data_IF_687605841332
#
_entry.id   IF_687605841332
#
_cell.length_a   1.000
_cell.length_b   1.000
_cell.length_c   1.000
_cell.angle_alpha   90.00
_cell.angle_beta   90.00
_cell.angle_gamma   90.00
#
_symmetry.space_group_name_H-M   'P 1'
#
loop_
_entity.id
_entity.type
_entity.pdbx_description
1 polymer ?
#
# COMPACT_ATOMS: atom_id res chain seq x y z
N UNK A 1 -5.63 8.34 -4.05
CA UNK A 1 -6.60 9.34 -4.61
C UNK A 1 -5.10 10.64 -4.91
N UNK A 2 -5.37 10.47 -6.56
CA UNK A 2 -4.43 11.72 -6.88
C UNK A 2 -5.25 13.01 -6.88
N UNK A 3 -5.26 13.42 -6.07
CA UNK A 3 -5.91 14.76 -6.12
C UNK A 3 -4.74 16.30 -6.49
N UNK A 4 -4.41 16.24 -7.32
CA UNK A 4 -3.64 17.68 -8.24
C UNK A 4 -4.61 17.86 -9.14
N UNK A 5 -5.20 18.82 -9.28
CA UNK A 5 -5.74 19.54 -10.16
C UNK A 5 -5.44 19.37 -11.27
N UNK A 6 -5.80 18.86 -12.36
CA UNK A 6 -5.70 19.01 -13.97
C UNK A 6 -5.59 20.32 -14.56
N UNK A 7 -4.66 20.91 -15.71
CA UNK A 7 -4.89 22.44 -16.36
C UNK A 7 -6.24 22.79 -16.58
N UNK A 8 -6.91 21.60 -17.23
CA UNK A 8 -8.09 21.67 -17.20
C UNK A 8 -9.63 20.99 -16.47
N UNK A 9 -9.51 21.44 -15.20
CA UNK A 9 -10.69 21.29 -14.22
C UNK A 9 -11.38 22.23 -14.30
N UNK A 10 -12.45 22.16 -14.35
CA UNK A 10 -13.78 23.24 -13.52
C UNK A 10 -13.36 24.09 -12.65
N UNK A 11 -13.72 25.53 -12.68
CA UNK A 11 -13.12 26.32 -11.52
C UNK A 11 -13.74 25.80 -9.72
N UNK A 12 -14.85 25.49 -10.01
CA UNK A 12 -15.62 24.74 -8.77
C UNK A 12 -15.18 23.93 -8.44
N UNK A 13 -14.64 22.81 -9.51
CA UNK A 13 -14.12 21.49 -8.63
C UNK A 13 -12.23 21.97 -8.24
N UNK A 14 -11.61 22.63 -8.88
CA UNK A 14 -10.48 23.72 -8.45
C UNK A 14 -10.60 23.90 -6.93
N UNK A 15 -11.92 24.69 -6.70
CA UNK A 15 -12.06 25.17 -5.58
C UNK A 15 -12.25 24.19 -4.63
N UNK A 16 -13.55 23.13 -4.67
CA UNK A 16 -13.41 22.25 -3.75
C UNK A 16 -12.40 21.65 -3.36
N UNK A 17 -11.55 21.19 -4.73
CA UNK A 17 -10.17 20.36 -4.20
C UNK A 17 -9.41 20.80 -3.23
N UNK A 18 -9.04 22.43 -3.55
CA UNK A 18 -7.99 23.35 -2.49
C UNK A 18 -8.95 23.01 -1.09
N UNK A 19 -10.18 23.12 -1.38
CA UNK A 19 -10.75 23.23 -0.09
C UNK A 19 -10.77 22.06 0.92
N UNK A 20 -10.74 21.22 0.50
CA UNK A 20 -10.45 19.71 1.10
C UNK A 20 -8.83 19.49 1.20
N UNK A 21 -8.02 20.10 0.49
CA UNK A 21 -6.46 19.56 0.93
C UNK A 21 -6.39 20.51 1.67
N UNK A 22 -7.09 21.71 2.34
CA UNK A 22 -6.75 22.71 3.48
C UNK A 22 -7.52 22.36 4.24
N UNK A 23 -8.62 21.31 4.15
CA UNK A 23 -9.27 20.77 5.50
C UNK A 23 -8.10 19.31 6.11
N UNK A 24 -7.70 18.93 5.05
CA UNK A 24 -6.98 17.61 5.00
C UNK A 24 -5.79 18.34 6.13
N UNK A 25 -5.15 19.17 5.59
CA UNK A 25 -4.12 19.55 6.32
C UNK A 25 -3.88 19.48 7.68
N UNK A 26 -4.87 20.53 7.57
CA UNK A 26 -5.53 21.51 9.03
C UNK A 26 -5.87 19.92 10.07
N UNK A 27 -6.14 19.06 9.57
CA UNK A 27 -6.64 17.69 10.56
C UNK A 27 -5.51 16.68 10.41
N UNK A 28 -4.53 16.68 9.63
CA UNK A 28 -2.95 16.08 10.27
C UNK A 28 -2.51 17.25 11.23
N UNK A 29 -2.51 18.24 10.82
CA UNK A 29 -1.32 19.43 11.94
C UNK A 29 -2.31 19.66 12.96
N UNK A 30 -3.72 19.17 13.43
CA UNK A 30 -4.12 18.99 14.80
C UNK A 30 -3.83 17.71 15.03
N UNK A 31 -4.31 16.62 14.61
CA UNK A 31 -3.63 15.27 14.95
C UNK A 31 -2.72 15.24 15.50
N UNK A 32 -1.63 15.69 15.07
CA UNK A 32 -0.26 15.59 15.24
C UNK A 32 0.39 17.09 16.61
N UNK A 33 -0.37 17.58 16.63
CA UNK A 33 -0.49 18.02 17.82
C UNK A 33 -0.96 18.00 19.30
N UNK A 34 -2.06 17.46 18.90
CA UNK A 34 -2.66 16.49 19.95
C UNK A 34 -1.75 15.37 20.39
N UNK A 35 -1.82 14.72 19.68
CA UNK A 35 -0.25 13.24 19.94
C UNK A 35 0.82 13.91 20.65
N UNK A 36 1.43 15.20 20.23
CA UNK A 36 2.74 15.34 21.28
C UNK A 36 2.11 16.02 22.43
N UNK A 37 0.78 16.42 22.32
CA UNK A 37 0.64 16.83 23.76
C UNK A 37 0.63 15.73 24.66
N UNK A 38 -0.24 14.46 24.26
CA UNK A 38 -0.56 13.37 24.95
C UNK A 38 0.09 12.25 24.95
N UNK A 39 1.70 12.75 24.48
CA UNK A 39 3.05 11.63 24.52
C UNK A 39 2.86 11.01 26.04
N UNK A 40 2.92 9.79 25.93
CA UNK A 40 2.99 9.14 27.58
C UNK A 40 4.24 7.91 26.42
N UNK A 41 4.58 7.35 28.28
CA UNK A 41 5.51 5.89 27.82
C UNK A 41 4.70 5.02 27.23
N UNK A 42 5.25 3.85 26.18
CA UNK A 42 4.84 2.93 25.03
C UNK A 42 5.42 1.49 24.77
N UNK A 43 4.82 0.53 24.83
CA UNK A 43 5.17 -0.61 24.73
C UNK A 43 4.78 -0.93 22.97
N UNK A 44 5.93 -1.79 22.19
CA UNK A 44 5.86 -1.80 20.95
C UNK A 44 5.85 -3.71 21.00
N UNK A 45 4.91 -3.93 20.12
CA UNK A 45 5.10 -5.38 19.96
C UNK A 45 4.62 -5.56 18.45
N UNK A 46 5.09 -7.03 18.06
CA UNK A 46 5.23 -7.21 16.47
C UNK A 46 3.83 -8.05 15.81
N UNK A 47 3.24 -9.03 15.37
CA UNK A 47 3.03 -10.01 14.91
C UNK A 47 2.75 -10.33 13.54
N UNK A 48 2.61 -11.82 12.78
CA UNK A 48 2.10 -11.90 11.86
C UNK A 48 0.94 -12.63 11.53
N UNK A 49 0.45 -13.07 10.89
CA UNK A 49 -1.01 -13.80 10.07
C UNK A 49 -0.91 -13.87 8.53
N UNK A 50 -1.56 -14.43 8.26
CA UNK A 50 -2.08 -15.00 6.93
C UNK A 50 -3.17 -14.53 6.37
N UNK A 51 -3.37 -13.56 5.18
CA UNK A 51 -5.07 -12.89 4.64
C UNK A 51 -4.99 -13.88 3.45
N UNK A 52 -5.91 -13.76 2.97
CA UNK A 52 -6.01 -14.15 1.49
C UNK A 52 -7.10 -12.98 0.62
N UNK A 53 -6.80 -11.94 1.18
CA UNK A 53 -7.98 -10.76 0.40
C UNK A 53 -7.12 -10.31 -0.65
N UNK A 54 -5.81 -10.65 -1.04
CA UNK A 54 -5.12 -10.40 -2.17
C UNK A 54 -5.24 -11.10 -3.12
N UNK A 55 -5.05 -11.06 -4.28
CA UNK A 55 -4.83 -11.63 -5.33
C UNK A 55 -3.52 -11.26 -6.20
N UNK A 56 -2.57 -11.47 -6.82
CA UNK A 56 -1.82 -10.86 -7.98
C UNK A 56 -2.87 -10.42 -9.08
N UNK A 57 -2.47 -9.30 -9.84
CA UNK A 57 -3.53 -8.74 -10.76
C UNK A 57 -3.40 -8.89 -12.40
N UNK A 58 -1.91 -9.09 -12.20
CA UNK A 58 -1.59 -9.16 -13.83
C UNK A 58 -1.78 -10.69 -14.62
N UNK A 59 -3.02 -11.06 -14.92
CA UNK A 59 -3.79 -11.88 -15.83
C UNK A 59 -2.71 -12.18 -17.29
N UNK A 60 -2.41 -13.21 -17.65
CA UNK A 60 -1.90 -13.66 -19.14
C UNK A 60 -2.98 -13.74 -19.89
N UNK A 61 -3.48 -13.32 -20.98
CA UNK A 61 -4.26 -13.37 -22.05
C UNK A 61 -3.87 -13.73 -23.73
N UNK A 62 -4.46 -14.55 -24.37
CA UNK A 62 -3.84 -14.28 -25.61
C UNK A 62 -3.41 -13.10 -26.23
N UNK A 63 -3.73 -12.02 -26.16
CA UNK A 63 -3.38 -10.77 -26.53
C UNK A 63 -2.34 -9.93 -25.67
N UNK A 64 -1.91 -10.25 -24.44
CA UNK A 64 -0.68 -9.71 -23.39
C UNK A 64 -1.74 -10.02 -22.29
N UNK A 65 -0.63 -9.44 -21.43
CA UNK A 65 -1.09 -9.52 -19.91
C UNK A 65 -1.90 -7.60 -19.17
N UNK A 66 -3.06 -8.13 -19.04
CA UNK A 66 -4.17 -7.24 -18.49
C UNK A 66 -4.61 -7.19 -16.95
N UNK A 67 -4.70 -6.64 -16.22
CA UNK A 67 -5.57 -6.25 -14.69
C UNK A 67 -6.78 -7.34 -14.75
N UNK A 68 -6.56 -7.93 -13.96
CA UNK A 68 -7.79 -9.13 -13.25
C UNK A 68 -7.34 -9.61 -12.03
N UNK A 69 -7.56 -11.12 -11.85
CA UNK A 69 -7.70 -11.73 -10.71
C UNK A 69 -6.72 -12.98 -10.99
N UNK A 70 -5.70 -12.89 -10.53
CA UNK A 70 -4.94 -13.91 -11.66
C UNK A 70 -4.30 -15.22 -10.00
N UNK A 71 -4.80 -16.16 -9.36
CA UNK A 71 -4.84 -16.65 -8.59
C UNK A 71 -3.33 -17.98 -8.49
N UNK A 72 -2.96 -17.88 -9.83
CA UNK A 72 -1.48 -18.58 -9.76
C UNK A 72 -0.82 -17.79 -9.94
N UNK A 73 -0.35 -16.42 -10.19
CA UNK A 73 0.38 -15.32 -9.94
C UNK A 73 1.00 -15.07 -8.15
N UNK A 74 2.17 -14.49 -8.19
CA UNK A 74 2.89 -14.50 -7.36
C UNK A 74 2.31 -13.28 -6.14
N UNK A 75 2.30 -14.01 -4.98
CA UNK A 75 1.17 -12.72 -3.86
C UNK A 75 2.33 -12.45 -2.62
N UNK A 76 1.87 -11.50 -1.37
CA UNK A 76 2.60 -11.92 -0.43
C UNK A 76 0.91 -11.63 0.56
N UNK A 77 1.04 -12.78 1.27
CA UNK A 77 -0.29 -13.14 1.83
C UNK A 77 0.08 -12.84 3.32
N UNK A 78 0.95 -12.19 3.88
CA UNK A 78 1.81 -11.46 5.12
C UNK A 78 0.87 -10.44 5.55
N UNK A 79 0.00 -10.73 6.23
CA UNK A 79 -0.08 -9.51 7.48
C UNK A 79 0.11 -9.40 8.38
N UNK A 80 1.38 -8.21 8.47
CA UNK A 80 2.11 -7.86 9.73
C UNK A 80 1.47 -6.85 10.46
N UNK A 81 1.21 -7.13 11.61
CA UNK A 81 0.54 -6.30 12.43
C UNK A 81 1.78 -5.99 13.99
N UNK A 82 1.27 -4.50 13.73
CA UNK A 82 2.39 -3.90 15.00
C UNK A 82 1.37 -3.28 15.93
N UNK A 83 1.62 -3.47 17.27
CA UNK A 83 0.80 -3.02 18.09
C UNK A 83 1.50 -2.07 19.31
N UNK A 84 0.66 -1.04 19.58
CA UNK A 84 1.35 -0.13 20.79
C UNK A 84 0.34 -0.15 21.64
N UNK A 85 1.22 -0.71 22.85
CA UNK A 85 0.44 -0.81 24.20
C UNK A 85 1.12 0.50 25.36
N UNK A 86 0.06 1.28 26.12
CA UNK A 86 0.78 2.30 27.50
C UNK A 86 1.64 1.33 28.28
N UNK A 87 1.94 1.79 28.55
CA UNK A 87 2.96 1.26 30.25
C UNK A 87 2.03 0.07 31.24
N UNK A 88 0.76 0.18 31.14
CA UNK A 88 0.47 -0.75 32.13
C UNK A 88 -0.25 -1.88 30.92
N UNK A 89 -0.52 -1.96 29.89
CA UNK A 89 -0.75 -3.09 28.74
C UNK A 89 -1.87 -2.75 28.00
N UNK A 90 -2.63 -1.78 28.34
CA UNK A 90 -3.90 -1.25 27.54
C UNK A 90 -3.02 -0.84 26.34
N UNK A 91 -3.95 -1.55 25.28
CA UNK A 91 -3.91 -0.74 23.45
C UNK A 91 -4.04 0.52 23.29
N UNK A 92 -3.24 1.11 22.85
CA UNK A 92 -2.98 2.25 22.18
C UNK A 92 -3.60 2.58 21.06
N UNK A 93 -2.38 1.47 19.52
CA UNK A 93 -2.96 1.54 18.33
C UNK A 93 -2.67 0.14 17.76
N UNK A 94 -3.21 -0.21 16.90
CA UNK A 94 -3.15 -1.19 15.75
C UNK A 94 -2.73 -0.88 14.52
N UNK A 95 -1.42 -1.17 13.80
CA UNK A 95 -1.51 -0.81 12.81
C UNK A 95 -0.92 -2.03 11.86
N UNK A 96 -2.31 -2.31 10.86
CA UNK A 96 -2.06 -3.48 9.96
C UNK A 96 -1.41 -3.30 8.69
N UNK A 97 -0.36 -3.58 8.38
CA UNK A 97 0.50 -4.00 6.93
C UNK A 97 0.00 -5.18 6.05
N UNK A 98 -0.40 -4.83 5.25
CA UNK A 98 -0.77 -5.68 4.05
C UNK A 98 -0.25 -5.35 2.69
N UNK A 99 -0.12 -6.63 1.55
CA UNK A 99 0.19 -5.89 0.74
C UNK A 99 -1.22 -6.14 -0.55
N UNK A 100 -2.06 -4.84 -0.32
CA UNK A 100 -3.40 -5.23 -1.24
C UNK A 100 -3.66 -3.92 -1.56
N UNK A 101 -4.54 -3.25 -2.30
CA UNK A 101 -4.89 -2.25 -2.76
C UNK A 101 -6.03 -2.13 -2.46
N UNK A 102 -6.67 -1.05 -1.71
CA UNK A 102 -8.14 -0.67 -1.24
C UNK A 102 -9.05 -0.10 -2.39
N UNK A 103 -9.25 -1.00 -2.97
CA UNK A 103 -9.78 -0.88 -4.23
C UNK A 103 -11.02 -1.96 -4.62
N UNK A 104 -11.47 -1.99 -3.89
CA UNK A 104 -13.10 -3.43 -4.04
C UNK A 104 -14.01 -2.41 -4.85
N UNK A 105 -14.00 -1.43 -3.99
CA UNK A 105 -15.13 -0.45 -5.05
C UNK A 105 -14.56 0.49 -5.93
N UNK A 106 -13.23 0.62 -6.57
CA UNK A 106 -12.61 0.81 -7.37
C UNK A 106 -13.47 1.33 -8.63
N UNK A 107 -13.54 2.49 -9.16
CA UNK A 107 -14.09 2.65 -10.65
C UNK A 107 -15.46 2.51 -10.32
N UNK A 108 -16.23 1.87 -9.72
CA UNK A 108 -17.87 1.72 -9.43
C UNK A 108 -18.78 2.86 -9.27
N UNK A 109 -20.05 2.65 -9.82
CA UNK A 109 -20.72 3.79 -9.78
C UNK A 109 -21.92 3.11 -9.28
N UNK A 110 -22.86 4.42 -8.77
CA UNK A 110 -24.28 3.89 -8.64
C UNK A 110 -25.22 3.23 -9.68
N UNK A 111 -25.75 2.12 -9.59
CA UNK A 111 -27.11 2.18 -10.62
C UNK A 111 -27.72 3.32 -10.94
N UNK A 112 -28.16 4.42 -10.30
CA UNK A 112 -28.69 5.97 -10.46
C UNK A 112 -27.48 7.39 -11.30
N UNK A 113 -26.47 6.81 -11.25
CA UNK A 113 -25.39 6.70 -11.74
C UNK A 113 -24.89 8.67 -10.45
N UNK A 114 -23.34 8.34 -11.07
CA UNK A 114 -22.47 9.50 -9.74
C UNK A 114 -21.73 7.85 -9.33
N UNK A 115 -20.55 8.59 -8.28
CA UNK A 115 -19.53 8.08 -7.91
C UNK A 115 -20.11 8.43 -6.28
N UNK A 116 -19.31 7.11 -5.44
CA UNK A 116 -19.45 7.20 -3.51
C UNK A 116 -17.85 7.06 -3.40
N UNK A 117 -17.16 7.94 -2.33
CA UNK A 117 -16.13 8.23 -1.64
C UNK A 117 -16.96 7.35 -0.63
N UNK A 118 -15.22 6.46 -0.38
CA UNK A 118 -15.62 5.17 0.76
C UNK A 118 -13.84 4.87 0.80
N UNK A 119 -13.80 4.45 2.28
CA UNK A 119 -12.02 4.14 2.50
C UNK A 119 -11.92 2.55 2.26
N UNK A 120 -12.93 2.16 1.70
CA UNK A 120 -12.70 0.91 1.09
C UNK A 120 -12.40 -0.45 1.98
N UNK A 121 -11.11 -0.95 1.59
CA UNK A 121 -11.01 -2.72 2.28
C UNK A 121 -10.45 -2.26 3.67
N UNK A 122 -9.73 -0.87 3.60
CA UNK A 122 -8.78 -0.22 4.35
C UNK A 122 -9.61 0.40 5.73
N UNK A 123 -11.00 0.57 5.77
CA UNK A 123 -11.90 2.18 6.12
C UNK A 123 -12.86 0.42 6.85
N UNK A 124 -13.07 -0.62 6.38
CA UNK A 124 -13.87 -1.87 6.96
C UNK A 124 -12.55 -2.21 7.58
N UNK A 125 -11.39 -3.05 7.33
CA UNK A 125 -10.41 -3.62 8.05
C UNK A 125 -10.20 -2.85 9.50
N UNK A 126 -9.91 -1.69 9.46
CA UNK A 126 -9.62 -0.74 10.85
C UNK A 126 -10.73 -0.34 11.86
N UNK A 127 -12.11 -0.39 11.20
CA UNK A 127 -13.57 -0.67 11.81
C UNK A 127 -13.57 -1.81 12.61
N UNK A 128 -13.75 -2.56 12.29
CA UNK A 128 -13.33 -3.98 12.27
C UNK A 128 -12.28 -4.24 13.63
N UNK A 129 -11.20 -3.89 13.56
CA UNK A 129 -10.75 -4.12 14.34
C UNK A 129 -11.16 -2.94 16.38
N UNK A 130 -11.40 -2.03 15.88
CA UNK A 130 -11.23 -1.06 16.94
C UNK A 130 -13.22 -1.29 17.36
N UNK A 131 -13.98 -2.15 16.96
CA UNK A 131 -15.07 -2.26 17.61
C UNK A 131 -14.73 -4.00 17.84
N UNK A 132 -14.23 -4.13 17.28
CA UNK A 132 -14.06 -5.72 18.48
C UNK A 132 -13.33 -5.68 19.73
N UNK A 133 -12.12 -4.42 19.93
CA UNK A 133 -11.66 -3.92 20.81
C UNK A 133 -12.26 -3.39 21.92
N UNK A 134 -13.24 -2.74 21.20
CA UNK A 134 -14.52 -1.98 22.10
C UNK A 134 -15.21 -2.80 22.81
N UNK A 135 -15.28 -4.14 22.21
CA UNK A 135 -16.16 -4.96 22.93
C UNK A 135 -15.77 -5.84 24.18
N UNK A 136 -14.43 -5.63 24.12
CA UNK A 136 -13.39 -5.57 25.52
C UNK A 136 -12.62 -4.55 26.00
N UNK A 137 -14.14 -3.26 26.41
CA UNK A 137 -13.16 -2.21 27.24
C UNK A 137 -12.24 -1.79 26.91
N UNK A 138 -11.87 -1.48 25.49
CA UNK A 138 -10.34 -0.88 24.91
C UNK A 138 -10.92 -0.18 23.83
N UNK A 139 -10.01 1.18 23.28
CA UNK A 139 -10.12 1.62 22.54
C UNK A 139 -8.90 1.87 22.01
N UNK A 140 -8.10 1.56 21.22
CA UNK A 140 -7.13 1.58 20.16
C UNK A 140 -7.46 2.32 18.96
N UNK A 141 -6.56 3.32 18.48
CA UNK A 141 -6.80 3.79 16.99
C UNK A 141 -6.13 2.21 16.06
N UNK A 142 -6.92 1.97 15.20
CA UNK A 142 -6.30 1.16 13.84
C UNK A 142 -5.96 2.14 12.66
N UNK A 143 -5.09 1.18 11.99
CA UNK A 143 -4.35 2.40 11.04
C UNK A 143 -3.90 1.10 10.06
N UNK A 144 -4.34 1.11 8.74
CA UNK A 144 -4.01 0.62 7.09
C UNK A 144 -3.05 0.82 6.85
N UNK A 145 -1.36 0.55 6.75
CA UNK A 145 -0.05 0.58 6.01
C UNK A 145 -0.17 -0.25 4.66
N UNK A 146 -0.55 0.48 3.32
CA UNK A 146 -0.25 -0.68 2.22
C UNK A 146 0.99 -0.69 2.11
N UNK A 147 1.22 -2.09 2.00
CA UNK A 147 2.29 -2.91 1.30
C UNK A 147 2.83 -2.47 0.24
N UNK A 148 3.68 -3.58 0.01
CA UNK A 148 4.02 -3.98 -1.62
C UNK A 148 3.12 -4.21 -2.44
N UNK A 149 2.15 -3.36 -3.10
CA UNK A 149 0.69 -3.60 -3.48
C UNK A 149 0.85 -3.03 -4.78
N UNK A 150 1.98 -3.17 -5.32
CA UNK A 150 1.57 -2.32 -6.81
C UNK A 150 1.06 -3.18 -7.95
N UNK A 151 1.08 -4.96 -8.03
CA UNK A 151 1.02 -5.56 -8.49
C UNK A 151 -0.49 -6.24 -8.19
N UNK A 152 -0.85 -5.90 -6.70
CA UNK A 152 -1.70 -6.69 -6.23
C UNK A 152 -2.97 -6.35 -5.94
N UNK A 153 -4.25 -6.74 -6.28
CA UNK A 153 -5.55 -5.76 -6.15
C UNK A 153 -6.53 -6.93 -4.86
N UNK A 154 -7.56 -6.62 -4.36
CA UNK A 154 -8.69 -7.29 -3.81
C UNK A 154 -9.18 -8.21 -4.76
N UNK A 155 -8.86 -9.59 -4.26
CA UNK A 155 -9.39 -10.68 -4.74
C UNK A 155 -10.61 -10.58 -5.40
N UNK A 156 -11.40 -9.97 -4.82
CA UNK A 156 -13.37 -9.97 -5.29
C UNK A 156 -13.44 -8.30 -5.66
N UNK A 157 -13.86 -7.39 -6.74
CA UNK A 157 -13.92 -6.02 -7.25
C UNK A 157 -15.21 -5.67 -7.57
N UNK A 158 -15.55 -4.91 -7.05
CA UNK A 158 -17.44 -4.56 -7.95
C UNK A 158 -16.89 -4.08 -8.86
N UNK A 159 -16.15 -3.14 -9.43
CA UNK A 159 -15.76 -2.79 -11.11
C UNK A 159 -14.64 -3.52 -11.48
N UNK A 160 -15.21 -5.00 -12.21
CA UNK A 160 -13.73 -5.64 -12.79
C UNK A 160 -13.66 -5.94 -14.45
N UNK A 161 -12.25 -5.70 -14.73
CA UNK A 161 -12.14 -6.03 -16.04
C UNK A 161 -12.63 -7.18 -16.59
N UNK A 162 -12.89 -7.39 -17.83
CA UNK A 162 -13.25 -8.19 -18.76
C UNK A 162 -12.06 -8.33 -20.06
N UNK A 163 -11.11 -9.26 -20.41
CA UNK A 163 -10.97 -9.05 -21.75
C UNK A 163 -11.66 -10.11 -22.62
N UNK A 164 -12.15 -9.08 -23.73
CA UNK A 164 -13.54 -10.16 -24.68
C UNK A 164 -12.18 -10.76 -25.65
N UNK A 165 -13.27 -11.37 -26.48
CA UNK A 165 -12.41 -12.49 -27.76
C UNK A 165 -11.69 -11.78 -28.58
N UNK A 166 -11.76 -10.48 -28.74
CA UNK A 166 -11.29 -9.75 -29.88
C UNK A 166 -9.94 -8.69 -29.53
N UNK A 167 -9.79 -9.06 -27.87
CA UNK A 167 -8.62 -8.75 -27.21
C UNK A 167 -9.16 -7.05 -26.71
N UNK A 168 -10.22 -6.71 -26.76
CA UNK A 168 -10.54 -5.33 -26.42
C UNK A 168 -11.35 -5.58 -24.74
N UNK A 169 -11.27 -4.15 -24.04
CA UNK A 169 -11.45 -4.54 -22.84
C UNK A 169 -12.51 -3.61 -22.41
N UNK A 170 -13.53 -4.49 -21.90
CA UNK A 170 -15.12 -4.25 -21.03
C UNK A 170 -14.94 -3.90 -19.38
N UNK A 171 -15.60 -3.48 -18.87
CA UNK A 171 -15.86 -3.41 -17.58
C UNK A 171 -16.93 -4.09 -17.60
N UNK A 172 -17.05 -4.96 -15.99
CA UNK A 172 -18.72 -5.39 -15.33
C UNK A 172 -18.97 -4.67 -13.71
N UNK A 173 -19.50 -3.93 -13.71
CA UNK A 173 -19.69 -3.15 -12.39
C UNK A 173 -21.23 -4.04 -11.82
N UNK A 174 -20.63 -4.43 -10.68
CA UNK A 174 -22.00 -4.61 -10.02
C UNK A 174 -22.82 -3.46 -8.87
N UNK A 175 -21.95 -2.33 -9.28
CA UNK A 175 -22.80 -1.25 -8.54
C UNK A 175 -22.98 -1.36 -6.96
N UNK A 176 -23.83 -0.90 -6.54
CA UNK A 176 -24.37 -0.95 -4.89
C UNK A 176 -24.32 -2.37 -4.42
N UNK A 177 -24.18 -3.41 -5.13
CA UNK A 177 -24.07 -4.91 -4.29
C UNK A 177 -22.34 -5.12 -4.09
N UNK A 178 -21.18 -4.14 -4.62
CA UNK A 178 -20.07 -4.80 -4.19
C UNK A 178 -19.88 -4.08 -2.97
N UNK A 179 -20.42 -3.16 -2.35
CA UNK A 179 -20.44 -2.91 -0.73
C UNK A 179 -20.57 -4.65 0.17
N UNK A 180 -21.30 -5.42 -0.68
CA UNK A 180 -21.34 -6.73 0.08
C UNK A 180 -20.23 -7.73 0.24
N UNK A 181 -19.29 -6.77 -1.28
CA UNK A 181 -18.17 -7.74 -1.52
C UNK A 181 -16.84 -7.01 -0.70
N UNK A 182 -17.02 -5.55 -0.48
CA UNK A 182 -15.98 -4.86 0.19
C UNK A 182 -16.42 -5.18 2.01
N UNK A 183 -17.29 -5.68 2.69
CA UNK A 183 -17.77 -5.78 3.32
C UNK A 183 -17.04 -7.12 4.56
N UNK A 184 -17.32 -8.13 3.09
CA UNK A 184 -16.93 -10.02 3.65
C UNK A 184 -15.23 -9.28 3.38
N UNK A 185 -14.73 -9.11 2.33
CA UNK A 185 -13.24 -8.97 2.29
C UNK A 185 -12.48 -8.35 3.53
N UNK A 186 -13.32 -6.94 3.85
CA UNK A 186 -12.54 -6.19 5.17
C UNK A 186 -12.91 -6.33 5.97
N UNK A 187 -13.91 -7.31 6.47
CA UNK A 187 -14.14 -8.14 7.76
C UNK A 187 -13.33 -9.60 7.84
N UNK A 188 -12.68 -9.80 6.81
CA UNK A 188 -11.95 -11.36 7.13
C UNK A 188 -10.55 -10.82 7.30
N UNK A 189 -10.40 -9.36 6.77
CA UNK A 189 -8.75 -9.06 7.18
C UNK A 189 -8.53 -8.34 8.16
N UNK A 190 -9.54 -7.65 8.65
CA UNK A 190 -9.96 -7.39 10.07
C UNK A 190 -10.01 -8.38 11.08
N UNK A 191 -10.60 -9.31 10.81
CA UNK A 191 -10.62 -10.09 11.81
C UNK A 191 -9.52 -10.73 12.18
N UNK A 192 -8.75 -11.21 10.67
CA UNK A 192 -7.21 -11.68 11.22
C UNK A 192 -6.39 -10.41 11.64
N UNK A 193 -6.39 -9.48 11.40
CA UNK A 193 -5.79 -8.54 12.48
C UNK A 193 -6.14 -8.63 13.58
N UNK A 194 -7.06 -8.18 14.22
CA UNK A 194 -7.49 -8.30 15.72
C UNK A 194 -7.16 -9.69 16.11
N UNK A 195 -7.31 -11.01 15.41
CA UNK A 195 -6.55 -12.21 15.50
C UNK A 195 -5.04 -12.06 16.30
N UNK A 196 -4.46 -11.76 15.58
CA UNK A 196 -2.75 -11.34 14.88
C UNK A 196 -2.58 -10.57 16.72
N UNK A 197 -3.46 -9.32 16.54
CA UNK A 197 -3.18 -8.35 17.71
C UNK A 197 -3.24 -9.00 19.14
N UNK A 198 -4.38 -10.20 19.59
CA UNK A 198 -4.25 -10.50 21.08
C UNK A 198 -3.16 -11.46 20.59
N UNK A 199 -2.53 -11.79 20.37
CA UNK A 199 -1.31 -12.64 20.71
C UNK A 199 -0.34 -11.97 20.52
N UNK A 200 0.19 -10.54 20.44
CA UNK A 200 0.66 -9.90 20.47
C UNK A 200 1.35 -9.66 21.99
N UNK A 201 2.60 -9.87 22.60
CA UNK A 201 3.31 -9.62 23.54
C UNK A 201 3.88 -7.98 23.37
N UNK A 202 3.89 -6.61 23.60
CA UNK A 202 4.37 -5.79 23.88
C UNK A 202 5.63 -5.45 24.71
N UNK A 203 6.68 -5.16 24.13
CA UNK A 203 7.81 -4.97 25.27
C UNK A 203 8.03 -3.77 25.19
N UNK A 204 9.03 -3.12 26.16
CA UNK A 204 9.71 -1.93 26.33
C UNK A 204 10.79 -2.40 24.89
N UNK A 205 10.71 -1.08 24.23
CA UNK A 205 11.75 -1.07 23.01
C UNK A 205 12.95 0.62 23.16
N UNK A 206 13.99 0.46 23.54
CA UNK A 206 15.05 1.72 23.74
C UNK A 206 14.99 2.15 23.06
N UNK A 207 15.64 1.37 21.42
CA UNK A 207 15.58 1.88 20.48
C UNK A 207 14.74 2.76 19.32
N UNK A 208 15.01 3.57 19.12
CA UNK A 208 14.22 4.32 17.69
C UNK A 208 14.56 5.31 17.13
N UNK A 209 15.39 4.96 15.80
CA UNK A 209 15.87 5.96 15.10
C UNK A 209 14.49 5.94 13.73
N UNK A 210 15.21 7.10 12.89
CA UNK A 210 14.75 7.48 11.25
C UNK A 210 15.72 7.98 10.35
N UNK A 211 15.87 7.41 9.49
CA UNK A 211 16.53 7.80 8.37
C UNK A 211 16.01 7.98 7.17
N UNK A 212 16.76 8.93 6.72
CA UNK A 212 15.84 9.43 5.03
C UNK A 212 16.73 9.13 3.98
N UNK A 213 17.19 8.38 2.84
CA UNK A 213 17.72 7.95 1.93
C UNK A 213 17.32 8.40 0.51
N UNK A 214 18.03 7.98 -0.23
CA UNK A 214 17.59 7.99 -1.87
C UNK A 214 18.27 7.12 -2.92
N UNK A 215 18.39 6.37 -3.25
CA UNK A 215 19.02 5.90 -4.08
C UNK A 215 18.52 6.85 -6.03
N UNK A 216 19.83 6.77 -6.64
CA UNK A 216 19.28 6.59 -8.53
C UNK A 216 18.82 5.65 -8.98
N UNK A 217 17.78 6.14 -9.69
CA UNK A 217 17.52 4.84 -10.61
C UNK A 217 17.25 5.48 -12.04
N UNK A 218 17.12 4.73 -12.98
CA UNK A 218 17.29 4.99 -14.46
C UNK A 218 15.51 5.72 -14.45
N UNK A 219 14.67 6.98 -14.53
CA UNK A 219 13.09 6.98 -15.37
C UNK A 219 13.26 6.64 -16.71
N UNK A 220 11.85 6.36 -17.22
CA UNK A 220 11.82 6.05 -18.13
C UNK A 220 10.14 7.30 -18.57
N UNK A 221 9.66 7.73 -19.40
CA UNK A 221 8.84 8.28 -20.29
C UNK A 221 7.55 7.63 -19.98
N UNK A 222 6.77 7.94 -19.70
CA UNK A 222 5.05 7.03 -19.57
C UNK A 222 4.16 8.05 -20.11
N UNK A 223 3.40 7.77 -21.65
CA UNK A 223 2.14 8.37 -21.71
C UNK A 223 0.95 7.93 -21.44
N UNK A 224 0.29 8.63 -20.40
CA UNK A 224 -0.85 7.65 -20.02
C UNK A 224 -2.22 7.89 -20.74
N UNK A 225 -2.14 9.54 -21.62
CA UNK A 225 -2.91 9.59 -22.90
C UNK A 225 -3.12 8.88 -24.09
N UNK A 226 -1.24 8.11 -24.55
CA UNK A 226 -0.86 7.81 -25.55
C UNK A 226 -0.78 5.76 -25.13
N UNK A 227 -1.00 5.10 -23.58
CA UNK A 227 -0.92 4.39 -23.34
C UNK A 227 -2.39 3.74 -23.49
N UNK A 228 -1.92 2.31 -24.15
CA UNK A 228 -2.61 1.15 -24.53
C UNK A 228 -3.75 0.81 -23.47
N UNK A 229 -5.14 0.65 -23.67
CA UNK A 229 -6.41 0.82 -22.52
C UNK A 229 -6.52 -0.68 -22.66
N UNK A 230 -5.62 -1.46 -23.34
CA UNK A 230 -5.54 -2.97 -22.44
C UNK A 230 -4.62 -3.96 -22.87
N UNK A 231 -4.55 -5.12 -23.43
CA UNK A 231 -3.15 -6.36 -22.92
C UNK A 231 -2.45 -5.42 -24.71
N UNK A 232 -1.58 -5.92 -25.07
CA UNK A 232 -0.33 -5.79 -25.73
C UNK A 232 0.40 -6.72 -26.26
N UNK A 233 1.04 -7.25 -26.50
CA UNK A 233 1.95 -8.14 -27.36
C UNK A 233 3.21 -7.26 -27.86
N UNK A 234 3.13 -6.31 -27.56
CA UNK A 234 4.57 -5.07 -27.80
C UNK A 234 4.78 -4.29 -27.21
N UNK A 235 5.47 -3.59 -26.75
CA UNK A 235 5.96 -1.63 -25.97
C UNK A 235 6.99 -1.60 -26.39
N UNK A 236 7.53 -0.25 -26.48
CA UNK A 236 8.53 0.75 -26.22
C UNK A 236 8.69 1.21 -25.21
N UNK A 237 9.54 1.72 -24.11
CA UNK A 237 10.45 2.13 -22.98
C UNK A 237 10.65 3.28 -23.85
N UNK A 238 10.54 4.41 -23.35
CA UNK A 238 11.63 5.56 -23.66
C UNK A 238 12.26 5.82 -22.56
N UNK A 239 13.32 6.33 -22.47
CA UNK A 239 14.45 5.87 -21.10
C UNK A 239 14.14 7.63 -20.95
N UNK A 240 14.65 7.67 -19.58
CA UNK A 240 15.03 9.32 -19.17
C UNK A 240 16.24 9.51 -18.52
N UNK A 241 16.15 10.55 -17.81
CA UNK A 241 17.44 11.24 -17.11
C UNK A 241 17.29 10.24 -15.84
N UNK A 242 18.42 9.98 -14.91
CA UNK A 242 18.46 9.68 -13.74
C UNK A 242 17.75 10.38 -12.84
N UNK A 243 16.69 9.83 -12.00
CA UNK A 243 16.41 10.53 -10.75
C UNK A 243 16.46 9.75 -9.37
N UNK A 244 16.22 10.77 -8.66
CA UNK A 244 16.21 10.11 -7.31
C UNK A 244 14.96 9.66 -6.53
N UNK A 245 14.89 7.92 -5.96
CA UNK A 245 13.79 7.60 -5.35
C UNK A 245 14.18 7.75 -4.00
N UNK A 246 13.34 8.58 -2.88
CA UNK A 246 13.23 9.02 -1.91
C UNK A 246 13.27 7.31 -0.77
N UNK A 247 13.55 7.12 -0.14
CA UNK A 247 13.42 6.23 1.54
C UNK A 247 13.40 6.48 2.21
N UNK A 248 12.38 6.27 3.25
CA UNK A 248 12.54 6.29 4.75
C UNK A 248 12.57 5.24 5.66
N UNK A 249 13.42 4.69 6.49
CA UNK A 249 13.65 3.85 7.24
C UNK A 249 13.59 4.70 8.20
N UNK A 250 12.60 3.26 9.33
CA UNK A 250 12.31 3.56 10.78
C UNK A 250 13.00 2.31 11.48
N UNK A 251 13.46 2.86 12.60
CA UNK A 251 13.83 1.34 13.31
C UNK A 251 12.96 1.44 14.91
N UNK A 252 12.35 0.09 15.27
CA UNK A 252 11.58 0.24 16.55
C UNK A 252 12.13 -1.13 17.06
N UNK A 253 13.39 -0.76 17.75
CA UNK A 253 14.40 -2.13 18.49
C UNK A 253 14.43 -3.09 17.42
N UNK A 254 14.02 -4.10 17.10
CA UNK A 254 14.11 -4.83 16.56
C UNK A 254 13.17 -5.54 15.10
N UNK A 255 12.34 -4.16 15.07
CA UNK A 255 11.56 -4.21 13.90
C UNK A 255 11.66 -2.92 12.81
N UNK A 256 11.92 -2.96 11.47
CA UNK A 256 11.85 -1.95 10.58
C UNK A 256 11.14 -1.72 9.86
N UNK A 257 10.84 -0.37 9.42
CA UNK A 257 9.58 -0.27 8.45
C UNK A 257 11.08 0.59 7.55
N UNK A 258 10.09 -0.14 5.98
CA UNK A 258 10.64 0.66 5.13
C UNK A 258 9.60 1.41 4.02
N UNK A 259 9.59 2.62 3.96
CA UNK A 259 8.95 3.35 3.30
C UNK A 259 9.34 4.00 1.80
N UNK A 260 8.77 3.83 1.04
CA UNK A 260 8.49 3.97 -0.28
C UNK A 260 7.92 4.82 -1.11
N UNK A 261 8.08 5.26 -2.15
CA UNK A 261 6.89 6.31 -2.59
C UNK A 261 6.25 5.63 -3.75
N UNK A 262 6.97 4.48 -5.05
CA UNK A 262 6.10 4.13 -5.38
C UNK A 262 5.28 3.09 -5.10
N UNK A 263 4.28 2.85 -5.78
CA UNK A 263 3.60 1.13 -5.64
C UNK A 263 4.57 -0.10 -5.75
N UNK A 264 5.23 -0.29 -5.29
CA UNK A 264 6.23 -1.25 -5.22
C UNK A 264 5.12 -2.61 -5.58
N UNK A 265 5.91 -3.51 -6.65
CA UNK A 265 5.61 -5.23 -6.69
C UNK A 265 5.77 -5.88 -5.73
N UNK A 266 5.03 -6.65 -5.02
CA UNK A 266 4.78 -7.75 -4.38
C UNK A 266 6.25 -8.32 -4.03
N UNK A 267 6.67 -8.66 -5.33
CA UNK A 267 7.79 -9.81 -5.58
C UNK A 267 9.11 -8.87 -4.79
N UNK A 268 9.39 -7.93 -4.86
CA UNK A 268 10.24 -7.02 -4.57
C UNK A 268 10.03 -6.72 -3.12
N UNK A 269 9.03 -6.49 -2.60
CA UNK A 269 8.37 -6.58 -1.05
C UNK A 269 8.85 -7.67 -0.09
N UNK A 270 8.51 -8.56 -0.82
CA UNK A 270 9.29 -10.00 0.10
C UNK A 270 10.82 -9.82 0.19
N UNK A 271 11.71 -9.83 -1.46
CA UNK A 271 12.62 -10.00 -1.42
C UNK A 271 13.54 -8.86 -0.13
N UNK A 272 13.16 -7.52 -0.33
CA UNK A 272 12.87 -6.89 0.75
C UNK A 272 12.67 -7.26 2.49
N UNK A 273 12.03 -8.02 2.52
CA UNK A 273 11.66 -8.42 3.52
C UNK A 273 13.00 -9.47 3.98
N UNK A 274 12.85 -10.77 3.64
CA UNK A 274 13.55 -11.32 3.19
C UNK A 274 15.51 -11.54 3.65
N UNK A 275 15.81 -10.50 3.06
CA UNK A 275 16.82 -9.80 2.81
C UNK A 275 17.35 -8.75 4.08
N UNK A 276 16.58 -8.61 5.03
CA UNK A 276 16.26 -7.93 6.07
C UNK A 276 17.41 -8.42 7.09
N UNK A 277 17.97 -7.80 7.99
CA UNK A 277 19.06 -8.41 9.00
C UNK A 277 17.59 -8.17 10.31
N UNK A 278 17.13 -7.13 10.04
CA UNK A 278 15.85 -7.00 11.18
C UNK A 278 14.61 -8.20 11.36
N UNK A 279 14.51 -8.78 12.61
CA UNK A 279 13.58 -9.70 13.08
C UNK A 279 12.13 -9.82 12.36
N UNK A 280 11.51 -8.16 12.35
CA UNK A 280 10.85 -8.39 11.72
C UNK A 280 10.67 -7.12 10.57
N UNK A 281 10.50 -6.91 9.49
CA UNK A 281 10.56 -5.82 8.28
C UNK A 281 8.79 -5.90 7.42
N UNK A 282 8.38 -4.21 8.10
CA UNK A 282 7.73 -4.04 7.11
C UNK A 282 7.85 -2.86 5.95
N UNK A 283 7.36 -3.04 4.57
CA UNK A 283 7.57 -2.64 3.49
C UNK A 283 6.38 -1.32 3.37
N UNK A 284 6.16 -0.32 3.23
CA UNK A 284 5.70 0.41 3.14
C UNK A 284 5.45 1.44 1.83
N UNK A 285 3.86 1.74 0.84
CA UNK A 285 4.41 2.51 -0.20
C UNK A 285 3.76 3.60 -0.19
N UNK A 286 3.79 4.68 -0.72
CA UNK A 286 2.97 5.55 -1.04
C UNK A 286 3.68 6.86 0.32
N UNK A 287 4.48 6.28 0.61
CA UNK A 287 5.50 7.38 1.62
C UNK A 287 6.21 8.72 0.93
N UNK A 288 5.82 9.98 2.01
CA UNK A 288 6.45 10.83 1.52
C UNK A 288 5.90 11.21 -0.12
N UNK A 289 4.99 10.91 -0.45
CA UNK A 289 4.50 11.20 -2.15
C UNK A 289 3.74 9.64 -3.03
N UNK A 290 3.54 10.20 -3.83
CA UNK A 290 2.96 9.07 -4.90
C UNK A 290 3.96 9.08 -6.02
N UNK A 291 4.08 8.28 -6.46
CA UNK A 291 5.06 7.72 -7.60
C UNK A 291 4.61 7.08 -8.79
N UNK A 292 3.73 6.28 -8.63
CA UNK A 292 3.16 5.45 -9.54
C UNK A 292 3.63 3.90 -9.62
N UNK A 293 3.83 3.11 -10.02
CA UNK A 293 4.20 1.83 -10.07
C UNK A 293 5.73 1.65 -10.08
N UNK A 294 6.49 0.97 -9.18
CA UNK A 294 7.09 -0.01 -9.05
C UNK A 294 7.30 -1.06 -9.32
N UNK A 295 7.20 -1.55 -10.35
CA UNK A 295 7.22 -2.86 -10.91
C UNK A 295 8.81 -3.98 -10.89
N UNK A 296 8.24 -5.52 -10.73
CA UNK A 296 9.47 -6.19 -11.09
C UNK A 296 10.03 -6.50 -12.40
N UNK A 297 11.45 -6.72 -12.60
CA UNK A 297 11.61 -7.03 -13.95
C UNK A 297 10.61 -7.34 -15.32
N UNK A 298 10.09 -9.11 -14.45
CA UNK A 298 9.57 -9.94 -15.66
C UNK A 298 8.29 -9.22 -15.93
N UNK A 299 7.81 -7.36 -15.17
CA UNK A 299 6.56 -7.14 -15.23
C UNK A 299 7.20 -5.92 -16.72
N UNK A 300 8.19 -5.72 -16.74
CA UNK A 300 8.59 -5.14 -18.20
C UNK A 300 8.49 -6.00 -19.76
N UNK A 301 9.10 -6.95 -19.23
CA UNK A 301 8.78 -8.36 -20.32
C UNK A 301 7.60 -8.94 -21.08
N UNK A 302 6.75 -8.95 -19.91
CA UNK A 302 5.16 -8.79 -20.32
C UNK A 302 4.44 -7.85 -20.64
N UNK A 303 4.95 -6.43 -20.22
CA UNK A 303 4.18 -5.23 -21.21
C UNK A 303 3.15 -4.96 -19.78
N UNK A 304 3.20 -6.07 -18.58
CA UNK A 304 1.80 -4.86 -17.96
C UNK A 304 1.46 -3.75 -17.57
N UNK A 305 0.35 -3.36 -16.96
CA UNK A 305 -0.08 -2.36 -16.79
C UNK A 305 0.19 -1.52 -15.79
N UNK A 306 1.42 -1.87 -14.70
CA UNK A 306 2.15 -1.50 -13.73
C UNK A 306 3.64 -0.97 -14.90
N UNK A 307 3.98 -1.67 -15.70
CA UNK A 307 5.49 -1.22 -15.99
C UNK A 307 5.13 -0.20 -17.17
N UNK A 308 4.23 -0.27 -17.87
CA UNK A 308 3.59 1.00 -18.87
C UNK A 308 3.28 2.22 -18.17
N UNK A 309 2.91 2.10 -16.95
CA UNK A 309 2.65 3.32 -15.88
C UNK A 309 3.41 3.62 -15.32
N UNK A 310 4.36 2.71 -15.51
CA UNK A 310 5.93 3.37 -14.42
C UNK A 310 7.04 4.68 -15.18
N UNK A 311 7.16 5.26 -14.01
CA UNK A 311 7.96 6.18 -14.39
C UNK A 311 9.24 6.24 -14.70
N UNK A 312 9.31 4.90 -14.07
CA UNK A 312 10.86 4.41 -13.62
C UNK A 312 11.28 2.98 -14.67
N UNK A 313 12.46 2.94 -14.98
CA UNK A 313 12.98 1.87 -16.32
C UNK A 313 13.45 0.12 -15.80
N UNK A 314 13.22 -0.64 -16.66
CA UNK A 314 13.72 -1.95 -15.68
C UNK A 314 14.88 -2.02 -15.40
N UNK A 315 15.06 -2.42 -14.00
CA UNK A 315 16.31 -2.38 -13.18
C UNK A 315 16.07 -1.96 -11.97
N UNK A 316 15.08 -0.79 -11.67
CA UNK A 316 15.04 0.13 -11.04
C UNK A 316 14.41 -0.72 -9.52
N UNK A 317 13.60 -0.88 -9.69
CA UNK A 317 12.87 -1.93 -8.27
C UNK A 317 14.58 -3.30 -7.65
N UNK A 318 15.18 -3.66 -8.43
CA UNK A 318 16.50 -4.54 -7.88
C UNK A 318 17.04 -3.40 -7.33
N UNK A 319 17.36 -2.27 -8.12
CA UNK A 319 18.63 -1.27 -7.65
C UNK A 319 18.13 -0.22 -6.11
N UNK A 320 16.74 -0.49 -5.86
CA UNK A 320 16.11 0.00 -4.61
C UNK A 320 16.51 -1.53 -3.68
N UNK A 321 16.03 -2.52 -4.26
CA UNK A 321 15.96 -3.36 -3.10
C UNK A 321 17.45 -3.97 -2.26
N UNK A 322 18.74 -3.51 -3.21
CA UNK A 322 19.96 -3.51 -3.34
C UNK A 322 20.03 -2.72 -2.39
N UNK A 323 20.12 -1.36 -2.57
CA UNK A 323 20.21 -0.06 -1.51
C UNK A 323 19.93 -0.12 -0.63
N UNK A 324 18.65 -0.80 -0.01
CA UNK A 324 17.41 -0.76 0.86
C UNK A 324 18.04 -1.82 2.31
N UNK A 325 18.59 -2.83 1.17
CA UNK A 325 19.05 -3.84 1.94
C UNK A 325 20.61 -3.15 2.73
N UNK A 326 21.45 -2.56 1.98
CA UNK A 326 22.72 -2.34 2.84
C UNK A 326 22.69 -0.82 4.21
N UNK A 327 21.58 -0.36 3.80
CA UNK A 327 20.69 1.25 4.45
C UNK A 327 20.21 -0.05 5.82
N UNK A 328 19.55 -0.91 5.68
CA UNK A 328 19.11 -1.83 6.89
C UNK A 328 19.99 -2.77 7.40
N UNK A 329 20.89 -2.87 6.66
CA UNK A 329 22.44 -3.74 7.82
C UNK A 329 23.39 -2.43 8.66
N UNK A 330 23.02 -0.89 7.51
CA UNK A 330 24.12 -0.24 9.03
C UNK A 330 23.01 0.18 9.41
N UNK A 331 21.55 0.03 9.51
CA UNK A 331 20.71 1.14 10.40
C UNK A 331 20.75 -0.23 11.61
N UNK A 332 20.62 -1.61 11.42
CA UNK A 332 20.98 -2.48 12.36
C UNK A 332 21.73 -2.57 13.41
N UNK A 333 23.18 -2.59 12.56
CA UNK A 333 24.78 -1.90 13.11
C UNK A 333 24.82 -1.09 14.38
N UNK A 334 23.71 0.27 13.85
CA UNK A 334 24.01 1.57 15.14
C UNK A 334 23.38 0.99 16.66
N UNK A 335 24.37 1.08 17.29
CA UNK A 335 24.16 0.76 18.75
C UNK A 335 22.93 1.75 18.93
N UNK A 336 22.30 1.34 20.11
CA UNK A 336 20.97 2.04 21.09
C UNK A 336 21.54 3.05 21.40
N UNK A 337 21.52 4.53 20.76
CA UNK A 337 22.10 6.01 21.55
C UNK A 337 21.48 5.34 23.59
N UNK A 338 22.19 5.91 24.23
CA UNK A 338 21.67 5.68 25.65
C UNK A 338 20.72 6.71 25.92
#
# INVERSE_FOLDING_TARGET
PHVLPHEHTAPEVQAQTTQMQQALVNAVRAAAQSAVKTMSAARVGYGEGVSRVNVNRDVSTPFGWWLGANELGDNDPTLSVLRIDTAQGAPLAVMMNYAVQSSVMEGSTLKAGGKLITADLAGVATRYVEQDAAQRDSQPVAAFLVGAAGDQAPRLQANRHVVNSDGSVTRVDKHEEGFTLLDHLGTELGSTAAQVSDRIKAVDTPTLAIERKSVMVTSQTHSPQNAPKGPVTAYTYTLGQPVALPVVLIRIGNIALVGIQPELAAQIGKRIKAESPFAHTLVLTMVDGAAKYLPDDASYDRYTYEARSSGFAQGSADTLADAVHGWLDALHRTAPHP
#
